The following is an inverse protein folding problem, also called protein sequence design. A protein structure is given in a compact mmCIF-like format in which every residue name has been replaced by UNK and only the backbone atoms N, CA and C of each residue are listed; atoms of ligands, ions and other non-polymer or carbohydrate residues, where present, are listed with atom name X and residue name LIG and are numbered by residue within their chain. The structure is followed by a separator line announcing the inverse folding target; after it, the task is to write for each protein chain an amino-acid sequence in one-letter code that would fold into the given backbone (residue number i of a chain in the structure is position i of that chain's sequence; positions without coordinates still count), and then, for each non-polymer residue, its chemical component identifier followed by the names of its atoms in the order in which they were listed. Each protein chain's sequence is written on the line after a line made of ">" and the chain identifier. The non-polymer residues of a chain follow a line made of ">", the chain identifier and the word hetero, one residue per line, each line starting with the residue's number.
data_IF_036021375473
#
_entry.id   IF_036021375473
#
_cell.length_a   1.000
_cell.length_b   1.000
_cell.length_c   1.000
_cell.angle_alpha   90.00
_cell.angle_beta   90.00
_cell.angle_gamma   90.00
#
_symmetry.space_group_name_H-M   'P 1'
#
loop_
_entity.id
_entity.type
_entity.pdbx_description
1 polymer ?
#
# COMPACT_ATOMS: atom_id res chain seq x y z
N UNK A 1 -60.85 7.91 -14.31
CA UNK A 1 -60.29 7.45 -15.46
C UNK A 1 -59.57 7.80 -16.42
N UNK A 2 -58.05 7.74 -16.91
CA UNK A 2 -57.35 6.99 -16.69
C UNK A 2 -56.34 7.94 -16.90
N UNK A 3 -55.22 8.02 -16.09
CA UNK A 3 -53.96 8.26 -15.95
C UNK A 3 -52.71 7.40 -16.86
N UNK A 4 -52.47 8.22 -17.76
CA UNK A 4 -51.40 8.05 -18.99
C UNK A 4 -49.67 7.98 -17.93
N UNK A 5 -49.02 6.90 -17.21
CA UNK A 5 -47.95 6.50 -17.44
C UNK A 5 -47.57 5.10 -18.01
N UNK A 6 -45.84 5.49 -17.82
CA UNK A 6 -44.48 4.91 -18.47
C UNK A 6 -44.83 4.27 -20.03
N UNK A 7 -43.77 4.84 -20.83
CA UNK A 7 -42.63 3.83 -21.21
C UNK A 7 -41.68 5.07 -21.32
N UNK A 8 -40.76 4.99 -20.78
CA UNK A 8 -39.07 5.56 -21.00
C UNK A 8 -38.54 4.47 -20.42
N UNK A 9 -37.85 3.66 -21.18
CA UNK A 9 -36.69 2.92 -20.96
C UNK A 9 -35.48 3.87 -21.43
N UNK A 10 -34.68 3.98 -20.56
CA UNK A 10 -32.67 4.57 -20.66
C UNK A 10 -32.45 3.22 -19.77
N UNK A 11 -30.91 2.92 -20.55
CA UNK A 11 -30.14 1.88 -20.34
C UNK A 11 -29.47 1.83 -19.21
N UNK A 12 -29.20 0.79 -18.76
CA UNK A 12 -27.68 0.32 -18.08
C UNK A 12 -27.61 0.85 -16.73
N UNK A 13 -27.82 0.29 -15.69
CA UNK A 13 -27.58 0.09 -14.12
C UNK A 13 -26.12 -0.31 -13.86
N UNK A 14 -25.43 0.59 -14.53
CA UNK A 14 -23.77 0.24 -14.30
C UNK A 14 -24.19 1.02 -12.69
N UNK A 15 -23.56 0.37 -11.54
CA UNK A 15 -23.58 1.14 -10.22
C UNK A 15 -22.04 1.38 -10.42
N UNK A 16 -21.92 2.84 -9.52
CA UNK A 16 -21.15 3.75 -9.54
C UNK A 16 -20.19 2.99 -8.28
N UNK A 17 -19.18 1.82 -8.29
CA UNK A 17 -18.37 1.76 -7.42
C UNK A 17 -17.37 3.18 -7.29
N UNK A 18 -18.36 4.57 -6.38
CA UNK A 18 -17.21 5.73 -6.19
C UNK A 18 -15.95 5.07 -5.34
N UNK A 19 -15.30 4.99 -5.73
CA UNK A 19 -13.80 4.42 -5.28
C UNK A 19 -13.47 6.20 -4.74
N UNK A 20 -13.57 6.18 -3.76
CA UNK A 20 -13.77 7.96 -3.04
C UNK A 20 -12.15 8.14 -3.17
N UNK A 21 -11.74 9.00 -3.81
CA UNK A 21 -10.60 9.74 -3.08
C UNK A 21 -10.50 11.15 -2.23
N UNK A 22 -10.03 10.53 -1.08
CA UNK A 22 -10.25 11.43 0.20
C UNK A 22 -9.41 10.89 1.67
N UNK A 23 -8.44 12.02 2.11
CA UNK A 23 -7.11 11.21 1.94
C UNK A 23 -7.29 11.10 4.15
N UNK A 24 -6.15 9.54 4.35
CA UNK A 24 -5.72 9.79 5.20
C UNK A 24 -6.24 8.45 6.35
N UNK A 25 -5.32 7.75 6.24
CA UNK A 25 -5.44 6.82 7.46
C UNK A 25 -6.33 6.23 8.29
N UNK A 26 -6.65 5.42 7.80
CA UNK A 26 -8.17 4.31 8.08
C UNK A 26 -8.05 2.88 8.22
N UNK A 27 -7.34 1.94 8.81
CA UNK A 27 -7.24 0.75 8.67
C UNK A 27 -8.76 0.55 8.46
N UNK A 28 -9.02 0.13 6.95
CA UNK A 28 -10.48 -0.77 6.63
C UNK A 28 -10.25 -2.09 7.37
N UNK A 29 -10.59 -1.90 8.52
CA UNK A 29 -10.79 -3.51 9.03
C UNK A 29 -12.17 -3.57 9.27
N UNK A 30 -12.37 -4.96 8.15
CA UNK A 30 -13.35 -5.44 8.33
C UNK A 30 -15.11 -5.60 7.71
N UNK A 31 -15.06 -4.98 6.61
CA UNK A 31 -16.48 -5.86 6.57
C UNK A 31 -16.40 -7.18 5.53
N UNK A 32 -16.92 -8.29 6.26
CA UNK A 32 -16.89 -9.40 5.88
C UNK A 32 -16.78 -11.00 6.18
N UNK A 33 -18.48 -11.10 6.36
CA UNK A 33 -18.81 -12.34 6.82
C UNK A 33 -18.65 -13.24 6.19
N UNK A 34 -18.21 -14.46 6.52
CA UNK A 34 -18.18 -15.60 6.14
C UNK A 34 -17.36 -15.87 4.91
N UNK A 35 -15.99 -15.71 5.56
CA UNK A 35 -14.96 -16.34 4.20
C UNK A 35 -14.63 -17.65 4.52
N UNK A 36 -13.97 -18.18 3.66
CA UNK A 36 -13.48 -19.68 3.86
C UNK A 36 -11.97 -19.39 4.58
N UNK A 37 -12.04 -20.71 5.96
CA UNK A 37 -11.19 -20.52 6.90
C UNK A 37 -9.99 -20.10 6.12
N UNK A 38 -9.29 -20.40 5.04
CA UNK A 38 -8.00 -20.44 4.54
C UNK A 38 -7.91 -18.84 4.37
N UNK A 39 -8.79 -18.45 4.10
CA UNK A 39 -8.77 -17.01 3.54
C UNK A 39 -8.71 -16.05 4.90
N UNK A 40 -9.14 -16.59 5.77
CA UNK A 40 -9.34 -15.57 7.00
C UNK A 40 -7.93 -15.93 7.54
N UNK A 41 -7.41 -17.10 7.38
CA UNK A 41 -6.00 -17.50 8.28
C UNK A 41 -4.76 -16.42 7.38
N UNK A 42 -5.46 -16.40 5.91
CA UNK A 42 -4.14 -15.00 5.69
C UNK A 42 -4.83 -14.00 5.59
N UNK A 43 -5.87 -13.48 5.68
CA UNK A 43 -6.59 -12.05 5.95
C UNK A 43 -5.84 -11.75 7.44
N UNK A 44 -5.89 -12.57 8.26
CA UNK A 44 -5.17 -11.83 9.94
C UNK A 44 -3.11 -11.96 9.29
N UNK A 45 -2.97 -12.67 8.81
CA UNK A 45 -1.49 -12.93 8.47
C UNK A 45 -0.99 -11.02 7.81
N UNK A 46 -2.36 -10.93 7.23
CA UNK A 46 -1.87 -9.82 6.23
C UNK A 46 -1.65 -8.70 6.58
N UNK A 47 -3.41 -8.51 7.54
CA UNK A 47 -3.35 -7.22 8.48
C UNK A 47 -2.23 -7.38 9.77
N UNK A 48 -1.18 -8.40 10.08
CA UNK A 48 -0.68 -8.18 11.22
C UNK A 48 0.89 -8.17 10.67
N UNK A 49 1.20 -8.49 9.16
CA UNK A 49 2.05 -8.26 8.58
C UNK A 49 2.03 -6.88 7.82
N UNK A 50 1.27 -6.05 7.33
CA UNK A 50 0.75 -4.90 7.15
C UNK A 50 0.95 -3.52 8.59
N UNK A 51 0.26 -4.44 10.13
CA UNK A 51 0.39 -3.25 11.08
C UNK A 51 2.13 -3.29 11.73
N UNK A 52 3.09 -4.85 11.21
CA UNK A 52 4.18 -4.58 11.59
C UNK A 52 5.11 -3.51 10.62
N UNK A 53 5.06 -3.87 9.48
CA UNK A 53 5.30 -3.01 8.37
C UNK A 53 5.63 -1.58 8.32
N UNK A 54 3.92 -0.86 8.53
CA UNK A 54 3.62 0.35 9.07
C UNK A 54 4.40 0.99 10.32
N UNK A 55 4.09 -0.34 11.65
CA UNK A 55 5.41 0.64 12.45
C UNK A 55 6.82 0.53 12.11
N UNK A 56 7.09 -0.78 11.42
CA UNK A 56 8.44 -0.60 11.25
C UNK A 56 9.30 0.60 10.40
N UNK A 57 8.25 1.16 9.38
CA UNK A 57 8.15 2.46 8.06
C UNK A 57 8.29 3.44 9.45
N UNK A 58 7.07 3.87 10.48
CA UNK A 58 7.54 4.71 11.28
C UNK A 58 8.67 5.31 11.97
N UNK A 59 9.39 3.81 12.60
CA UNK A 59 10.81 3.62 12.86
C UNK A 59 11.96 3.69 12.26
N UNK A 60 11.81 3.69 10.98
CA UNK A 60 13.05 3.86 9.58
C UNK A 60 12.80 4.98 9.40
N UNK A 61 11.83 5.86 8.88
CA UNK A 61 11.79 6.94 9.24
C UNK A 61 12.68 8.07 10.37
N UNK A 62 12.43 7.51 11.65
CA UNK A 62 13.67 8.12 12.32
C UNK A 62 14.53 7.58 12.81
N UNK A 63 15.08 6.68 11.91
CA UNK A 63 16.47 6.33 12.11
C UNK A 63 17.04 6.66 11.24
N UNK A 64 18.52 6.91 11.11
CA UNK A 64 19.85 6.96 10.25
C UNK A 64 20.89 6.19 10.19
N UNK A 65 21.95 6.98 9.03
CA UNK A 65 22.56 5.84 8.87
C UNK A 65 22.63 4.48 8.84
N UNK A 66 23.33 3.56 8.79
CA UNK A 66 23.61 1.99 9.28
C UNK A 66 21.97 1.28 9.62
N UNK A 67 21.72 1.60 10.81
CA UNK A 67 20.21 1.31 11.53
C UNK A 67 19.27 1.92 10.52
N UNK A 68 18.98 2.88 9.85
CA UNK A 68 18.00 2.74 9.08
C UNK A 68 18.31 1.99 7.80
N UNK A 69 19.41 1.73 7.13
CA UNK A 69 19.61 0.82 5.72
C UNK A 69 19.04 -0.57 6.38
N UNK A 70 19.70 -1.19 7.37
CA UNK A 70 19.27 -2.78 7.86
C UNK A 70 17.83 -2.22 8.09
N UNK A 71 16.84 -1.73 8.91
CA UNK A 71 15.44 -1.20 8.91
C UNK A 71 14.52 -1.80 7.61
N UNK A 72 15.17 -0.94 6.46
CA UNK A 72 14.85 -0.40 5.39
C UNK A 72 14.52 -2.25 4.54
N UNK A 73 15.87 -2.45 4.60
CA UNK A 73 15.79 -4.18 4.31
C UNK A 73 15.09 -5.09 5.15
N UNK A 74 14.55 -4.59 6.07
CA UNK A 74 13.92 -5.81 7.00
C UNK A 74 11.98 -5.06 6.52
N UNK A 75 12.05 -4.40 5.73
CA UNK A 75 10.61 -4.00 5.70
C UNK A 75 10.49 -4.34 3.85
N UNK A 76 12.02 -4.45 3.35
CA UNK A 76 11.78 -4.79 1.59
C UNK A 76 11.56 -6.13 1.77
N UNK A 77 11.46 -6.75 2.47
CA UNK A 77 11.28 -8.87 2.86
C UNK A 77 10.01 -8.51 3.24
N UNK A 78 9.67 -8.15 4.10
CA UNK A 78 8.01 -8.26 4.77
C UNK A 78 6.83 -7.36 3.52
N UNK A 79 7.34 -6.68 2.48
CA UNK A 79 6.76 -6.50 1.75
C UNK A 79 6.52 -7.59 0.40
N UNK A 80 7.83 -8.15 0.36
CA UNK A 80 7.65 -9.14 -0.38
C UNK A 80 6.76 -10.34 -0.17
N UNK A 81 7.19 -10.29 1.21
CA UNK A 81 5.81 -11.77 2.41
C UNK A 81 4.76 -11.41 1.89
N UNK A 82 4.04 -9.81 2.03
CA UNK A 82 2.94 -9.19 2.16
C UNK A 82 2.58 -9.52 0.57
N UNK A 83 3.44 -9.08 -0.24
CA UNK A 83 2.77 -9.63 -2.06
C UNK A 83 3.06 -10.72 -2.29
N UNK A 84 3.38 -11.91 -1.99
CA UNK A 84 3.03 -13.37 -1.85
C UNK A 84 1.77 -13.61 -1.46
N UNK A 85 1.40 -13.09 0.21
CA UNK A 85 0.22 -13.53 0.84
C UNK A 85 -0.92 -13.03 -0.12
N UNK A 86 -1.08 -11.70 -0.36
CA UNK A 86 -1.88 -11.19 -1.56
C UNK A 86 -1.49 -12.45 -2.87
N UNK A 87 -1.05 -12.90 -3.64
CA UNK A 87 -1.27 -13.84 -4.62
C UNK A 87 -1.36 -14.81 -4.46
N UNK A 88 -1.26 -15.33 -2.83
CA UNK A 88 -2.16 -16.92 -1.74
C UNK A 88 -3.25 -16.29 -2.31
N UNK A 89 -3.90 -15.28 -1.63
CA UNK A 89 -5.63 -15.13 -1.59
C UNK A 89 -5.85 -14.71 -3.04
N UNK A 90 -5.55 -14.46 -4.10
CA UNK A 90 -5.91 -14.04 -5.67
C UNK A 90 -6.15 -15.44 -5.84
N UNK A 91 -5.19 -16.76 -5.84
CA UNK A 91 -5.39 -18.23 -6.00
C UNK A 91 -6.70 -18.47 -5.70
N UNK A 92 -6.76 -18.43 -3.99
CA UNK A 92 -7.61 -18.63 -3.37
C UNK A 92 -9.70 -18.54 -3.75
N UNK A 93 -9.25 -16.83 -3.96
CA UNK A 93 -10.12 -16.49 -4.90
C UNK A 93 -11.03 -16.72 -5.90
N UNK A 94 -9.80 -16.52 -7.01
CA UNK A 94 -10.47 -17.27 -7.87
C UNK A 94 -10.96 -19.34 -7.99
N UNK A 95 -10.32 -19.74 -7.02
CA UNK A 95 -10.99 -21.03 -7.08
C UNK A 95 -12.21 -21.03 -5.90
N UNK A 96 -12.95 -20.16 -6.01
CA UNK A 96 -14.30 -19.76 -5.34
C UNK A 96 -15.38 -19.71 -6.02
N UNK A 97 -16.68 -19.76 -5.28
CA UNK A 97 -17.70 -19.46 -6.74
C UNK A 97 -18.00 -18.43 -6.33
N UNK A 98 -18.79 -17.83 -7.12
CA UNK A 98 -19.52 -16.51 -8.34
C UNK A 98 -19.47 -15.33 -6.48
N UNK A 99 -20.12 -16.12 -5.46
CA UNK A 99 -20.77 -14.76 -4.60
C UNK A 99 -19.19 -14.62 -3.52
N UNK A 100 -18.76 -15.25 -3.21
CA UNK A 100 -17.63 -14.81 -2.39
C UNK A 100 -16.15 -14.20 -2.98
N UNK A 101 -16.46 -14.67 -4.54
CA UNK A 101 -15.01 -14.00 -5.43
C UNK A 101 -15.62 -12.73 -5.64
N UNK A 102 -16.66 -12.11 -5.49
CA UNK A 102 -16.62 -10.67 -5.98
C UNK A 102 -16.16 -9.75 -4.62
N UNK A 103 -16.28 -10.48 -3.60
CA UNK A 103 -15.65 -9.57 -2.44
C UNK A 103 -14.31 -9.40 -2.43
N UNK A 104 -13.75 -11.31 -2.32
CA UNK A 104 -12.67 -10.66 -2.38
C UNK A 104 -11.98 -10.67 -3.17
N UNK A 105 -11.96 -10.17 -4.38
CA UNK A 105 -11.42 -9.43 -5.35
C UNK A 105 -11.78 -8.15 -5.31
N UNK A 106 -12.45 -7.52 -4.13
CA UNK A 106 -12.72 -5.72 -4.27
C UNK A 106 -11.58 -5.78 -2.79
N UNK A 107 -11.39 -6.73 -2.18
CA UNK A 107 -10.81 -6.57 -1.13
C UNK A 107 -9.27 -6.89 -1.28
N UNK A 108 -8.64 -7.48 -2.61
CA UNK A 108 -7.39 -7.88 -3.18
C UNK A 108 -6.95 -6.89 -3.58
N UNK A 109 -8.38 -5.77 -4.40
CA UNK A 109 -7.49 -4.68 -5.13
C UNK A 109 -7.65 -3.71 -3.91
N UNK A 110 -8.03 -3.56 -2.74
CA UNK A 110 -7.43 -2.38 -1.84
C UNK A 110 -6.23 -2.84 -1.16
N UNK A 111 -5.65 -4.11 -0.87
CA UNK A 111 -4.68 -4.53 -0.50
C UNK A 111 -3.56 -4.43 -1.41
N UNK A 112 -3.46 -4.36 -2.76
CA UNK A 112 -2.47 -4.21 -3.60
C UNK A 112 -2.48 -2.54 -3.73
N UNK A 113 -3.30 -2.11 -3.44
CA UNK A 113 -3.47 -0.41 -3.26
C UNK A 113 -2.61 -0.27 -1.98
N UNK A 114 -2.73 -0.56 -0.75
CA UNK A 114 -1.92 -0.35 0.14
C UNK A 114 -0.91 -0.84 0.44
N UNK A 115 -0.49 -1.88 -0.51
CA UNK A 115 0.72 -2.65 -0.19
C UNK A 115 1.71 -1.84 -1.29
N UNK A 116 1.00 -1.10 -2.18
CA UNK A 116 1.67 -0.18 -3.33
C UNK A 116 1.88 1.44 -2.58
N UNK A 117 1.34 2.10 -1.90
CA UNK A 117 1.18 3.11 -0.94
C UNK A 117 2.47 2.68 0.22
N UNK A 118 2.45 1.35 1.08
CA UNK A 118 3.59 1.28 1.19
C UNK A 118 5.11 1.08 0.75
N UNK A 119 5.02 0.46 -0.15
CA UNK A 119 6.29 0.29 -1.39
C UNK A 119 6.52 2.10 -1.66
N UNK A 120 5.59 2.78 -2.25
CA UNK A 120 5.96 4.25 -2.16
C UNK A 120 6.73 4.57 -1.00
N UNK A 121 6.36 4.96 0.43
CA UNK A 121 6.61 5.12 1.64
C UNK A 121 7.86 5.05 1.55
N UNK A 122 8.29 3.16 1.92
CA UNK A 122 9.24 3.23 1.81
C UNK A 122 10.45 3.33 1.20
N UNK A 123 10.09 3.75 -0.15
CA UNK A 123 10.90 4.67 -1.01
C UNK A 123 11.40 6.24 -0.75
N UNK A 124 10.38 6.93 -0.22
CA UNK A 124 10.37 8.09 0.34
C UNK A 124 11.24 7.96 1.46
N UNK A 125 11.50 6.97 2.50
CA UNK A 125 12.21 6.96 3.39
C UNK A 125 13.59 6.78 3.44
N UNK A 126 13.44 6.10 1.77
CA UNK A 126 15.29 5.59 1.53
C UNK A 126 16.10 7.05 0.79
N UNK A 127 14.86 7.76 0.11
CA UNK A 127 15.34 8.63 -0.83
C UNK A 127 15.61 9.55 -0.08
N UNK A 128 14.48 10.39 0.99
CA UNK A 128 15.25 11.13 1.67
C UNK A 128 16.86 11.31 2.91
N UNK A 129 16.91 9.77 2.27
CA UNK A 129 18.40 9.87 3.42
C UNK A 129 19.00 10.53 1.80
N UNK A 130 18.83 10.37 0.81
CA UNK A 130 19.91 10.15 -0.47
C UNK A 130 20.09 11.94 -1.12
N UNK A 131 18.92 12.42 -0.16
CA UNK A 131 18.74 14.13 -0.30
C UNK A 131 19.71 14.93 0.29
N UNK A 132 19.61 13.91 1.71
CA UNK A 132 20.47 14.40 2.96
C UNK A 132 22.06 14.44 2.84
N UNK A 133 22.58 12.63 1.50
CA UNK A 133 23.33 12.54 1.96
C UNK A 133 24.07 13.14 0.48
N UNK A 134 23.30 13.65 -0.20
CA UNK A 134 23.73 14.39 -1.30
C UNK A 134 24.07 15.84 -1.50
N UNK A 135 23.49 16.77 -0.43
CA UNK A 135 23.59 17.59 0.18
C UNK A 135 24.98 17.86 0.82
N UNK A 136 25.32 17.13 1.62
CA UNK A 136 26.30 16.99 2.60
C UNK A 136 27.91 17.07 1.46
N UNK A 137 27.44 16.06 0.17
CA UNK A 137 28.85 16.07 -0.21
C UNK A 137 28.91 17.94 -1.29
N UNK A 138 27.53 18.12 -1.51
CA UNK A 138 27.58 19.26 -2.59
C UNK A 138 28.40 20.66 -1.73
N UNK A 139 28.67 20.43 -0.22
CA UNK A 139 29.10 21.78 0.84
C UNK A 139 30.48 21.78 0.89
N UNK A 140 31.17 20.33 1.38
CA UNK A 140 32.53 20.01 1.67
C UNK A 140 33.52 20.44 0.50
N UNK A 141 33.42 20.64 -0.74
CA UNK A 141 34.48 21.23 -1.77
C UNK A 141 34.27 22.36 -1.88
N UNK A 142 33.91 23.40 -0.84
CA UNK A 142 34.11 24.55 -1.40
C UNK A 142 35.18 25.38 -0.58
N UNK A 143 36.00 25.23 -0.11
CA UNK A 143 37.29 25.78 0.58
C UNK A 143 38.43 25.16 -0.33
N UNK A 144 39.17 25.74 -0.47
CA UNK A 144 40.75 25.81 -0.92
C UNK A 144 41.27 25.95 -1.85
N UNK A 145 41.11 27.15 -2.96
CA UNK A 145 41.98 27.70 -4.40
C UNK A 145 41.25 29.11 -4.46
N UNK A 146 41.66 29.98 -3.58
CA UNK A 146 41.92 31.61 -3.35
C UNK A 146 42.71 31.93 -3.01
N UNK A 147 43.96 31.05 -2.76
CA UNK A 147 45.30 31.79 -2.21
C UNK A 147 46.32 31.13 -3.05
N UNK A 148 46.70 31.51 -4.55
CA UNK A 148 47.52 31.48 -4.57
C UNK A 148 48.28 32.43 -5.83
N UNK A 149 48.56 33.07 -6.04
CA UNK A 149 49.25 34.00 -7.15
C UNK A 149 48.95 35.25 -8.03
N UNK A 150 49.89 36.13 -6.95
CA UNK A 150 49.88 37.54 -7.86
C UNK A 150 49.24 38.69 -8.16
#
# INVERSE_FOLDING_TARGET
>A
MEVPSLVLTVPTLNPPFRYNSGPRLGVIVGIGAAMSQVFEGYERQYCELSANLSRKCTSAGLLDGEQKKQKITEIKTGLDDAEALIRKMDLQARSLPSNAKAMLLAKLREYKTDLNNLKSEVKRITSANTNQSARDELLGSGMADAMMYV
#
